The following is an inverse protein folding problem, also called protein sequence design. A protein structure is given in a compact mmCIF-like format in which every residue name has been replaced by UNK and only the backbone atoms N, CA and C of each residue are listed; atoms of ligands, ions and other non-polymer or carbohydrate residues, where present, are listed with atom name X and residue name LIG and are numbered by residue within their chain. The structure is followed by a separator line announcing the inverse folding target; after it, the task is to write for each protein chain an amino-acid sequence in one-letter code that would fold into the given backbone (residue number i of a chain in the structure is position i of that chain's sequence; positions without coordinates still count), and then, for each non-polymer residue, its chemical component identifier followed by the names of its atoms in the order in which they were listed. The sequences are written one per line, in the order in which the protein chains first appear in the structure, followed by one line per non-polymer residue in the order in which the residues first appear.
data_IF_722233520860
#
_entry.id   IF_722233520860
#
_cell.length_a   1.000
_cell.length_b   1.000
_cell.length_c   1.000
_cell.angle_alpha   90.00
_cell.angle_beta   90.00
_cell.angle_gamma   90.00
#
_symmetry.space_group_name_H-M   'P 1'
#
loop_
_entity.id
_entity.type
_entity.pdbx_description
1 polymer ?
#
# COMPACT_ATOMS: atom_id res chain seq x y z
N UNK A 1 -6.99 2.18 -8.87
CA UNK A 1 -6.87 1.05 -7.87
C UNK A 1 -8.45 -0.27 -8.08
N UNK A 2 -7.98 -1.61 -8.14
CA UNK A 2 -9.60 -2.30 -8.51
C UNK A 2 -10.13 -2.21 -6.85
N UNK A 3 -9.17 -2.24 -5.99
CA UNK A 3 -10.36 -2.41 -4.76
C UNK A 3 -10.57 -1.33 -3.83
N UNK A 4 -10.52 -0.31 -4.13
CA UNK A 4 -11.14 0.98 -3.50
C UNK A 4 -12.53 1.38 -4.07
N UNK A 5 -13.69 1.25 -3.68
CA UNK A 5 -14.75 1.75 -4.59
C UNK A 5 -14.93 3.45 -4.30
N UNK A 6 -15.36 4.08 -5.76
CA UNK A 6 -15.04 5.29 -5.56
C UNK A 6 -13.85 6.06 -5.74
N UNK A 7 -12.80 5.25 -5.69
CA UNK A 7 -11.00 5.61 -5.80
C UNK A 7 -10.99 6.92 -5.93
N UNK A 8 -11.26 6.96 -7.63
CA UNK A 8 -11.44 8.41 -8.44
C UNK A 8 -11.97 9.56 -7.67
N UNK A 9 -12.81 9.35 -7.21
CA UNK A 9 -13.58 10.39 -6.53
C UNK A 9 -13.13 11.21 -5.18
N UNK A 10 -12.52 9.95 -4.19
CA UNK A 10 -11.80 10.38 -3.07
C UNK A 10 -10.42 10.89 -3.45
N UNK A 11 -9.52 10.69 -4.46
CA UNK A 11 -8.39 11.05 -4.37
C UNK A 11 -8.52 12.38 -5.33
N UNK A 12 -9.29 12.80 -5.98
CA UNK A 12 -9.33 14.20 -6.99
C UNK A 12 -9.10 15.67 -5.94
N UNK A 13 -9.09 15.65 -4.29
CA UNK A 13 -8.29 16.93 -4.34
C UNK A 13 -6.94 16.40 -4.05
N UNK A 14 -6.32 15.46 -3.71
CA UNK A 14 -5.05 14.45 -3.60
C UNK A 14 -4.44 15.45 -5.09
N UNK A 15 -4.82 14.83 -6.37
CA UNK A 15 -4.69 15.08 -7.49
C UNK A 15 -4.28 16.32 -7.74
N UNK A 16 -5.23 17.26 -7.34
CA UNK A 16 -5.18 18.91 -7.43
C UNK A 16 -3.70 19.08 -7.48
N UNK A 17 -3.42 18.72 -5.99
CA UNK A 17 -1.40 18.99 -5.58
C UNK A 17 -0.84 18.77 -6.47
N UNK A 18 -0.81 17.94 -7.37
CA UNK A 18 -0.20 17.40 -8.82
C UNK A 18 -0.18 18.28 -9.68
N UNK A 19 -1.52 18.89 -9.88
CA UNK A 19 -1.67 20.26 -11.15
C UNK A 19 -0.23 21.46 -11.24
N UNK A 20 -0.09 20.91 -12.86
CA UNK A 20 1.39 22.18 -13.42
C UNK A 20 0.90 23.37 -12.85
N UNK A 21 1.61 23.96 -12.54
CA UNK A 21 1.26 25.64 -11.88
C UNK A 21 0.06 25.89 -10.64
N UNK A 22 -0.20 24.97 -10.35
CA UNK A 22 -1.43 24.89 -9.07
C UNK A 22 -0.43 25.10 -7.84
N UNK A 23 -0.47 26.32 -7.09
CA UNK A 23 -0.53 26.32 -5.44
C UNK A 23 -0.71 25.10 -4.46
N UNK A 24 0.55 24.47 -4.00
CA UNK A 24 0.92 23.27 -3.21
C UNK A 24 -0.18 23.81 -2.08
N UNK A 25 -1.71 23.96 -1.97
CA UNK A 25 -2.26 24.14 -0.40
C UNK A 25 -2.67 22.81 -0.01
N UNK A 26 -2.05 22.08 1.22
CA UNK A 26 -2.55 20.49 1.46
C UNK A 26 -3.86 21.44 2.82
N UNK A 27 -5.15 21.57 2.31
CA UNK A 27 -6.18 21.89 3.43
C UNK A 27 -7.20 20.89 3.90
N UNK A 28 -8.26 20.98 4.29
CA UNK A 28 -8.81 20.23 5.03
C UNK A 28 -9.65 18.94 3.72
N UNK A 29 -10.03 19.18 2.53
CA UNK A 29 -10.67 18.24 1.86
C UNK A 29 -9.12 17.44 1.57
N UNK A 30 -8.01 17.69 0.92
CA UNK A 30 -7.28 16.84 1.17
C UNK A 30 -6.53 16.14 2.11
N UNK A 31 -6.63 16.54 3.53
CA UNK A 31 -6.63 15.37 4.45
C UNK A 31 -7.74 14.67 5.01
N UNK A 32 -8.92 14.76 4.45
CA UNK A 32 -9.89 14.09 4.51
C UNK A 32 -9.93 12.85 3.35
N UNK A 33 -9.52 13.48 1.99
CA UNK A 33 -9.60 12.32 1.19
C UNK A 33 -7.72 11.48 1.62
N UNK A 34 -7.02 12.03 2.32
CA UNK A 34 -5.58 10.85 2.91
C UNK A 34 -6.03 9.95 3.73
N UNK A 35 -7.14 10.53 4.94
CA UNK A 35 -7.43 9.83 5.67
C UNK A 35 -8.57 8.61 5.26
N UNK A 36 -9.32 8.84 4.49
CA UNK A 36 -10.49 8.26 3.75
C UNK A 36 -9.54 6.97 3.12
N UNK A 37 -8.62 7.21 2.08
CA UNK A 37 -7.62 6.70 1.43
C UNK A 37 -6.70 5.57 2.43
N UNK A 38 -6.64 5.89 3.52
CA UNK A 38 -5.63 5.21 4.23
C UNK A 38 -6.80 3.78 4.73
N UNK A 39 -7.88 4.45 5.84
CA UNK A 39 -8.89 3.73 6.33
C UNK A 39 -9.26 2.68 5.12
N UNK A 40 -9.43 3.01 4.13
CA UNK A 40 -9.97 2.17 3.06
C UNK A 40 -8.80 1.20 2.80
N UNK A 41 -7.44 1.43 2.26
CA UNK A 41 -6.47 0.70 2.40
C UNK A 41 -5.88 -0.56 3.14
N UNK A 42 -6.48 0.16 4.75
CA UNK A 42 -6.72 -0.90 6.03
C UNK A 42 -8.01 -2.05 5.89
N UNK A 43 -8.85 -2.11 5.01
CA UNK A 43 -10.20 -2.48 5.19
C UNK A 43 -9.98 -3.48 4.37
N UNK A 44 -11.32 -4.65 4.59
CA UNK A 44 -11.37 -5.40 3.56
C UNK A 44 -12.13 -4.74 2.33
N UNK A 45 -11.74 -4.80 1.06
CA UNK A 45 -11.46 -6.47 0.73
C UNK A 45 -10.01 -6.12 0.74
N UNK A 46 -8.88 -5.32 0.56
CA UNK A 46 -7.50 -5.00 0.73
C UNK A 46 -7.03 -6.04 1.36
N UNK A 47 -7.20 -5.97 2.93
CA UNK A 47 -6.68 -6.63 3.82
C UNK A 47 -7.76 -7.84 3.97
N UNK A 48 -6.81 -9.24 3.59
CA UNK A 48 -7.60 -10.49 4.20
C UNK A 48 -6.77 -11.47 4.66
N UNK A 49 -7.29 -12.24 5.75
CA UNK A 49 -6.44 -13.47 6.32
C UNK A 49 -5.84 -13.97 5.31
N UNK A 50 -4.85 -14.00 5.80
CA UNK A 50 -3.89 -15.00 5.17
C UNK A 50 -4.40 -16.79 4.92
N UNK A 51 -4.97 -17.37 3.53
CA UNK A 51 -5.09 -19.09 3.60
C UNK A 51 -3.05 -19.51 3.06
N UNK A 52 -3.18 -20.55 4.52
CA UNK A 52 -1.68 -21.22 4.49
C UNK A 52 -1.18 -22.50 3.42
N UNK A 53 -2.76 -22.07 2.67
CA UNK A 53 -2.63 -23.88 1.67
C UNK A 53 -2.38 -23.07 0.49
N UNK A 54 -2.64 -21.46 0.23
CA UNK A 54 -1.87 -21.09 -1.08
C UNK A 54 -0.60 -20.34 -0.93
N UNK A 55 -0.32 -20.50 -1.88
CA UNK A 55 1.29 -19.78 -2.44
C UNK A 55 1.17 -17.81 -2.15
N UNK A 56 2.29 -17.53 -1.68
CA UNK A 56 2.23 -16.29 -1.34
C UNK A 56 3.42 -15.16 -2.47
N UNK A 57 2.82 -14.56 -2.75
CA UNK A 57 3.67 -13.70 -3.77
C UNK A 57 4.31 -12.52 -2.73
N UNK A 58 5.52 -12.14 -2.67
CA UNK A 58 6.02 -11.09 -1.91
C UNK A 58 6.53 -10.21 -3.03
N UNK A 59 6.11 -8.78 -2.83
CA UNK A 59 6.55 -7.85 -3.36
C UNK A 59 6.91 -6.67 -2.92
N UNK A 60 8.32 -6.63 -3.17
CA UNK A 60 9.13 -5.37 -2.47
C UNK A 60 9.76 -4.34 -2.81
N UNK A 61 9.85 -3.16 -2.78
CA UNK A 61 10.22 -2.21 -3.18
C UNK A 61 11.39 -1.14 -1.65
N UNK A 62 12.74 -0.90 -2.34
CA UNK A 62 13.43 -0.45 -1.31
C UNK A 62 14.57 0.80 -1.80
N UNK A 63 13.92 1.66 -0.94
CA UNK A 63 14.74 3.22 -1.13
C UNK A 63 15.62 3.52 0.17
N UNK A 64 16.70 3.42 -0.53
CA UNK A 64 18.04 3.73 0.26
C UNK A 64 17.90 3.17 1.56
N UNK A 65 18.04 3.18 2.68
CA UNK A 65 18.18 1.84 3.97
C UNK A 65 17.08 1.49 4.54
N UNK A 66 15.64 1.42 3.54
CA UNK A 66 14.35 1.41 3.72
C UNK A 66 14.11 0.10 2.83
N UNK A 67 13.52 -0.93 3.45
CA UNK A 67 12.67 -2.05 2.32
C UNK A 67 11.14 -1.95 3.30
N UNK A 68 10.77 -2.28 2.13
CA UNK A 68 9.01 -2.46 2.13
C UNK A 68 8.68 -3.65 1.31
N UNK A 69 8.05 -4.13 2.04
CA UNK A 69 7.32 -5.26 1.51
C UNK A 69 5.73 -5.71 1.99
N UNK A 70 5.06 -6.28 1.03
CA UNK A 70 4.53 -6.47 1.05
C UNK A 70 3.43 -7.96 0.22
N UNK A 71 3.11 -8.77 1.09
CA UNK A 71 2.55 -9.94 1.08
C UNK A 71 0.70 -10.10 0.14
N UNK A 72 1.15 -11.10 -0.67
CA UNK A 72 -0.03 -10.99 -1.41
C UNK A 72 -0.79 -12.58 -1.17
N UNK A 73 -1.83 -12.94 -1.45
CA UNK A 73 -2.11 -14.50 -2.72
C UNK A 73 -3.34 -13.95 -3.67
N UNK A 74 -3.64 -14.94 -4.46
CA UNK A 74 -4.48 -15.72 -5.45
C UNK A 74 -4.97 -16.23 -5.06
N UNK A 75 -6.72 -16.05 -4.66
CA UNK A 75 -7.43 -16.56 -4.52
C UNK A 75 -8.40 -16.73 -5.25
N UNK A 76 -8.54 -17.43 -6.75
CA UNK A 76 -9.16 -17.34 -7.66
C UNK A 76 -9.28 -16.46 -8.71
N UNK A 77 -10.00 -15.36 -9.31
CA UNK A 77 -9.51 -14.10 -10.05
C UNK A 77 -9.46 -12.64 -8.75
N UNK A 78 -9.02 -13.35 -7.70
CA UNK A 78 -9.12 -12.37 -6.81
C UNK A 78 -7.48 -12.24 -6.44
N UNK A 79 -6.98 -10.69 -5.93
CA UNK A 79 -5.65 -10.85 -5.39
C UNK A 79 -5.82 -9.90 -4.25
N UNK A 80 -5.11 -10.46 -2.95
CA UNK A 80 -5.48 -9.81 -1.41
C UNK A 80 -4.39 -9.71 -0.91
N UNK A 81 -3.54 -8.70 -0.51
CA UNK A 81 -2.87 -8.37 0.60
C UNK A 81 -2.89 -8.66 2.32
N UNK A 82 -1.84 -9.32 2.52
CA UNK A 82 -1.99 -10.00 3.65
C UNK A 82 -1.29 -9.12 4.90
N UNK A 83 0.12 -8.43 4.38
CA UNK A 83 1.14 -8.06 5.18
C UNK A 83 2.02 -7.51 4.59
N UNK A 84 1.75 -5.92 4.78
CA UNK A 84 3.12 -4.70 4.65
C UNK A 84 3.90 -4.56 5.99
N UNK A 85 5.09 -4.68 5.83
CA UNK A 85 6.28 -4.33 6.32
C UNK A 85 7.01 -3.25 6.32
N UNK A 86 8.00 -2.56 6.81
CA UNK A 86 9.07 -1.72 6.44
C UNK A 86 9.91 -1.87 7.44
N UNK A 87 11.33 -2.54 7.01
CA UNK A 87 12.24 -2.75 7.28
C UNK A 87 13.69 -2.05 6.95
N UNK A 88 14.51 -2.00 8.17
CA UNK A 88 16.11 -1.35 7.54
C UNK A 88 16.59 -2.34 6.50
N UNK A 89 16.92 -1.77 5.52
CA UNK A 89 17.43 -3.11 4.47
C UNK A 89 18.51 -3.44 5.47
N UNK A 90 19.56 -2.60 6.00
CA UNK A 90 20.94 -3.20 6.88
C UNK A 90 20.56 -4.61 7.60
N UNK A 91 19.45 -4.49 8.19
CA UNK A 91 18.23 -5.76 9.02
C UNK A 91 18.71 -6.76 8.41
N UNK A 92 17.60 -7.00 7.39
CA UNK A 92 17.49 -7.52 6.12
C UNK A 92 18.72 -8.52 5.79
N UNK A 93 19.51 -7.75 5.13
CA UNK A 93 20.41 -8.50 4.67
C UNK A 93 21.62 -9.38 5.53
N UNK A 94 21.41 -9.07 6.62
CA UNK A 94 21.91 -9.57 7.55
C UNK A 94 21.48 -10.99 8.23
N UNK A 95 19.96 -11.08 7.83
CA UNK A 95 18.74 -12.12 7.92
C UNK A 95 19.77 -13.18 6.79
N UNK A 96 19.26 -12.53 6.28
CA UNK A 96 20.09 -13.82 4.50
C UNK A 96 21.13 -14.08 4.43
N UNK A 97 22.24 -13.85 5.16
CA UNK A 97 23.76 -14.37 5.31
C UNK A 97 23.88 -15.19 6.56
N UNK A 98 22.24 -15.67 7.43
CA UNK A 98 22.55 -16.76 8.26
C UNK A 98 22.23 -18.28 7.89
N UNK A 99 21.49 -17.84 6.58
CA UNK A 99 21.06 -19.99 6.20
C UNK A 99 22.41 -20.63 5.54
#
# INVERSE_FOLDING_TARGET
MRFIKDFSKIVIPLCKLLEKESTFIFYNACLEAFKMLKEKLVSAPIIIAPDWNLYFEMMCDASGLKLGVVLGQHKNKFFSFHLLCQQNLELCSNELHRD
#
